data_IF_087445384523
#
_entry.id   IF_087445384523
#
_cell.length_a   1.000
_cell.length_b   1.000
_cell.length_c   1.000
_cell.angle_alpha   90.00
_cell.angle_beta   90.00
_cell.angle_gamma   90.00
#
_symmetry.space_group_name_H-M   'P 1'
#
loop_
_entity.id
_entity.type
_entity.pdbx_description
1 polymer ?
#
# COMPACT_ATOMS: atom_id res chain seq x y z
N UNK A 1 8.16 18.81 3.87
CA UNK A 1 7.97 17.83 2.95
C UNK A 1 6.40 17.45 3.39
N UNK A 2 5.33 17.26 3.10
CA UNK A 2 3.86 17.28 3.69
C UNK A 2 3.61 15.65 3.61
N UNK A 3 4.33 14.71 4.83
CA UNK A 3 4.00 13.44 4.94
C UNK A 3 2.68 13.31 5.04
N UNK A 4 1.77 13.05 4.06
CA UNK A 4 -0.06 12.68 4.28
C UNK A 4 0.31 12.07 5.43
N UNK A 5 -0.87 11.87 6.04
CA UNK A 5 -0.69 10.78 7.33
C UNK A 5 -1.78 9.68 6.95
N UNK A 6 -2.52 9.60 5.59
CA UNK A 6 -3.10 9.00 5.10
C UNK A 6 -2.73 8.84 3.52
N UNK A 7 -2.77 7.66 2.58
CA UNK A 7 -2.73 7.86 0.76
C UNK A 7 -4.17 6.91 0.98
N UNK A 8 -4.42 7.09 -0.28
CA UNK A 8 -5.91 6.53 -1.04
C UNK A 8 -5.13 5.12 -1.74
N UNK A 9 -5.78 4.18 -1.03
CA UNK A 9 -5.49 2.89 -1.42
C UNK A 9 -5.25 2.58 -3.01
N UNK A 10 -6.03 3.67 -4.07
CA UNK A 10 -6.25 3.53 -5.40
C UNK A 10 -4.50 4.50 -5.83
N UNK A 11 -4.43 5.68 -5.35
CA UNK A 11 -3.61 6.18 -5.51
C UNK A 11 -2.10 5.37 -5.26
N UNK A 12 -2.12 4.28 -4.18
CA UNK A 12 -1.34 3.92 -4.05
C UNK A 12 -0.38 2.44 -4.97
N UNK A 13 -1.73 1.95 -5.67
CA UNK A 13 -1.79 1.01 -6.67
C UNK A 13 -1.11 1.40 -7.69
N UNK A 14 -2.03 2.69 -8.15
CA UNK A 14 -1.56 3.19 -9.46
C UNK A 14 0.28 3.60 -9.74
N UNK A 15 0.82 4.00 -8.47
CA UNK A 15 2.40 4.48 -8.34
C UNK A 15 2.85 2.54 -8.38
N UNK A 16 2.50 1.58 -7.62
CA UNK A 16 2.94 0.05 -7.69
C UNK A 16 3.17 -0.71 -8.95
N UNK A 17 1.53 -0.49 -9.46
CA UNK A 17 1.00 -1.36 -11.16
C UNK A 17 0.74 -0.80 -11.91
N UNK A 18 1.76 0.30 -12.48
CA UNK A 18 1.55 1.16 -13.60
C UNK A 18 1.26 0.65 -14.79
N UNK A 19 1.38 -0.77 -14.79
CA UNK A 19 0.94 -1.91 -16.14
C UNK A 19 -0.70 -2.46 -16.20
N UNK A 20 -1.43 -2.50 -15.24
CA UNK A 20 -1.97 -2.81 -14.40
C UNK A 20 -3.42 -2.33 -15.14
N UNK A 21 -3.98 -3.03 -16.06
CA UNK A 21 -5.09 -2.57 -16.87
C UNK A 21 -6.48 -2.09 -16.68
N UNK A 22 -6.78 -1.93 -14.74
CA UNK A 22 -7.37 -1.01 -14.05
C UNK A 22 -7.16 -0.93 -12.74
N UNK A 23 -7.71 -0.04 -11.75
CA UNK A 23 -7.24 0.52 -10.74
C UNK A 23 -7.76 -1.11 -10.09
N UNK A 24 -9.42 -1.32 -10.11
CA UNK A 24 -9.64 -2.60 -9.25
C UNK A 24 -8.82 -3.81 -9.67
N UNK A 25 -8.24 -4.25 -10.87
CA UNK A 25 -7.07 -4.98 -11.43
C UNK A 25 -5.70 -4.74 -10.08
N UNK A 26 -5.27 -3.66 -10.34
CA UNK A 26 -4.27 -3.12 -9.62
C UNK A 26 -4.44 -3.00 -7.44
N UNK A 27 -5.41 -3.12 -7.54
CA UNK A 27 -6.62 -3.00 -5.71
C UNK A 27 -5.88 -4.88 -5.58
N UNK A 28 -6.41 -5.40 -6.40
CA UNK A 28 -6.34 -6.79 -6.08
C UNK A 28 -5.19 -7.25 -6.52
N UNK A 29 -4.82 -6.99 -7.52
CA UNK A 29 -3.09 -7.73 -6.80
C UNK A 29 -2.23 -7.16 -5.70
N UNK A 30 -2.42 -6.45 -5.62
CA UNK A 30 -1.85 -6.03 -3.70
C UNK A 30 -2.59 -6.69 -3.00
N UNK A 31 -3.93 -6.78 -2.85
CA UNK A 31 -4.32 -7.75 -1.87
C UNK A 31 -4.14 -9.60 -1.80
N UNK A 32 -3.86 -9.59 -3.10
CA UNK A 32 -3.13 -10.80 -3.52
C UNK A 32 -2.00 -11.12 -2.93
N UNK A 33 -0.97 -10.18 -3.28
CA UNK A 33 0.47 -10.41 -2.19
C UNK A 33 0.42 -10.04 -1.23
N UNK A 34 -0.30 -9.24 -0.16
CA UNK A 34 -0.90 -9.37 1.20
C UNK A 34 -1.15 -10.44 2.05
N UNK A 35 -2.39 -11.37 1.02
CA UNK A 35 -2.94 -12.48 1.53
C UNK A 35 -1.82 -13.63 1.26
N UNK A 36 -1.06 -13.60 0.58
CA UNK A 36 0.34 -14.78 0.41
C UNK A 36 1.09 -14.49 1.58
N UNK A 37 1.05 -13.37 2.13
CA UNK A 37 2.13 -13.30 3.45
C UNK A 37 1.54 -12.81 4.28
N UNK A 38 1.10 -13.72 5.21
CA UNK A 38 0.12 -13.74 6.66
C UNK A 38 1.19 -12.49 7.84
N UNK A 39 2.11 -12.73 8.03
CA UNK A 39 3.07 -11.68 8.72
C UNK A 39 2.97 -10.16 8.52
N UNK A 40 2.53 -9.84 6.91
CA UNK A 40 2.54 -8.67 6.47
C UNK A 40 1.00 -8.38 6.93
N UNK A 41 0.26 -9.21 6.46
CA UNK A 41 -1.14 -8.94 6.54
C UNK A 41 -1.38 -8.77 8.08
N UNK A 42 -1.07 -9.37 8.98
CA UNK A 42 -0.92 -9.57 10.68
C UNK A 42 -0.56 -8.01 11.11
N UNK A 43 0.64 -7.47 10.52
CA UNK A 43 1.35 -6.07 10.35
C UNK A 43 0.53 -4.76 10.04
N UNK A 44 0.10 -4.68 8.93
CA UNK A 44 -1.01 -3.71 8.36
C UNK A 44 -1.88 -3.91 9.69
N UNK A 45 -2.85 -5.20 9.74
CA UNK A 45 -4.37 -4.89 10.84
C UNK A 45 -3.59 -4.51 12.02
N UNK A 46 -2.30 -4.49 12.62
CA UNK A 46 -1.87 -4.03 13.77
C UNK A 46 -1.26 -2.69 14.22
N UNK A 47 -1.26 -2.14 12.84
CA UNK A 47 -0.82 -1.13 12.34
C UNK A 47 -1.94 0.37 12.70
N UNK A 48 -3.37 -0.19 12.79
CA UNK A 48 -4.32 0.36 13.12
C UNK A 48 -5.50 -0.15 12.49
N UNK A 49 -6.67 1.14 12.90
CA UNK A 49 -7.81 0.26 11.58
C UNK A 49 -7.77 0.44 10.59
N UNK A 50 -7.72 -0.71 9.73
CA UNK A 50 -7.69 -0.45 8.07
C UNK A 50 -9.25 0.05 7.87
N UNK A 51 -9.16 1.32 7.30
CA UNK A 51 -10.50 1.65 6.30
C UNK A 51 -10.08 0.86 5.17
N UNK A 52 -10.89 1.28 4.60
CA UNK A 52 -12.25 0.55 3.48
C UNK A 52 -11.11 1.38 2.20
N UNK A 53 -10.76 2.94 2.30
CA UNK A 53 -10.39 2.98 1.20
C UNK A 53 -9.23 3.71 1.35
N UNK A 54 -8.15 3.76 2.80
CA UNK A 54 -7.27 4.45 2.96
C UNK A 54 -6.45 3.66 3.96
N UNK A 55 -5.02 3.89 3.20
CA UNK A 55 -3.50 3.33 4.37
C UNK A 55 -3.39 4.20 4.97
N UNK A 56 -3.05 4.01 6.81
CA UNK A 56 -2.45 5.35 7.41
C UNK A 56 -0.99 4.84 6.96
N UNK A 57 -0.10 6.53 7.50
CA UNK A 57 1.18 6.07 7.58
C UNK A 57 1.57 4.85 8.00
N UNK A 58 1.79 4.26 8.93
CA UNK A 58 2.50 3.28 9.35
C UNK A 58 1.94 2.00 8.77
N UNK A 59 0.62 1.70 7.89
CA UNK A 59 0.15 0.93 6.94
C UNK A 59 0.85 0.99 5.51
N UNK A 60 1.14 2.21 5.42
CA UNK A 60 1.84 2.41 4.11
C UNK A 60 2.96 2.02 4.30
N UNK A 61 3.89 2.32 5.21
CA UNK A 61 5.23 2.10 5.52
C UNK A 61 5.95 0.43 5.35
N UNK A 62 4.83 -0.08 5.81
CA UNK A 62 5.04 -1.73 6.17
C UNK A 62 4.49 -2.14 4.54
N UNK A 63 3.84 -2.02 3.75
CA UNK A 63 3.26 -2.74 2.40
C UNK A 63 4.43 -2.01 1.76
N UNK A 64 5.27 -0.12 1.84
CA UNK A 64 6.39 -0.48 0.96
C UNK A 64 7.43 -1.11 1.42
N UNK A 65 8.10 -1.12 2.79
CA UNK A 65 8.82 -1.96 3.23
C UNK A 65 9.16 -3.93 2.60
N UNK A 66 7.57 -4.17 2.28
CA UNK A 66 7.53 -5.53 1.37
C UNK A 66 8.28 -5.52 0.36
N UNK A 67 7.65 -4.15 -0.73
CA UNK A 67 8.21 -4.53 -2.00
C UNK A 67 9.41 -3.93 -1.91
N UNK A 68 10.44 -3.49 -1.30
CA UNK A 68 11.50 -2.52 -0.65
C UNK A 68 11.76 -1.41 -1.21
N UNK A 69 10.14 -0.64 -0.74
CA UNK A 69 10.48 1.05 -1.46
C UNK A 69 10.79 1.67 -0.17
N UNK A 70 11.42 2.71 -0.34
CA UNK A 70 11.64 4.01 0.62
C UNK A 70 10.07 4.75 0.64
N UNK A 71 9.90 5.41 1.66
CA UNK A 71 9.27 6.27 1.00
C UNK A 71 9.30 7.76 -0.14
N UNK A 72 10.49 8.09 -0.13
CA UNK A 72 11.21 8.91 -0.60
C UNK A 72 10.95 8.39 -2.21
N UNK A 73 11.45 6.96 -2.45
CA UNK A 73 11.27 6.38 -4.34
C UNK A 73 9.68 6.64 -4.26
N UNK A 74 8.73 5.96 -3.81
CA UNK A 74 7.74 5.85 -3.58
C UNK A 74 6.97 6.94 -4.07
N UNK A 75 7.60 8.32 -3.51
CA UNK A 75 7.22 9.68 -3.89
C UNK A 75 7.55 9.71 -5.57
N UNK A 76 8.63 9.52 -5.74
CA UNK A 76 9.18 9.88 -6.81
C UNK A 76 8.72 9.08 -8.21
N UNK A 77 7.83 7.95 -7.90
CA UNK A 77 7.42 7.19 -9.03
C UNK A 77 5.90 7.82 -9.55
#
# INVERSE_FOLDING_TARGET
MIIRRTILKQELVKKLYPHSISIKSAMQQLRNEIDICPELKKHIEQAGNTKRHYYNKQQLLLILEHFCFTLEEFEQL
#
